data_IF_801572192562
#
_entry.id   IF_801572192562
#
_cell.length_a   1.000
_cell.length_b   1.000
_cell.length_c   1.000
_cell.angle_alpha   90.00
_cell.angle_beta   90.00
_cell.angle_gamma   90.00
#
_symmetry.space_group_name_H-M   'P 1'
#
loop_
_entity.id
_entity.type
_entity.pdbx_description
1 polymer ?
#
# COMPACT_ATOMS: atom_id res chain seq x y z
N UNK A 1 7.13 -54.07 14.91
CA UNK A 1 6.36 -53.74 15.34
C UNK A 1 7.50 -52.89 16.06
N UNK A 2 7.69 -51.54 15.32
CA UNK A 2 8.44 -50.08 16.09
C UNK A 2 7.45 -49.62 16.08
N UNK A 3 6.87 -49.11 17.44
CA UNK A 3 6.05 -47.89 17.72
C UNK A 3 7.08 -46.88 17.84
N UNK A 4 5.98 -45.84 16.65
CA UNK A 4 6.74 -44.14 17.00
C UNK A 4 6.10 -43.72 18.20
N UNK A 5 6.66 -43.48 18.98
CA UNK A 5 6.31 -42.43 20.14
C UNK A 5 6.65 -40.90 19.52
N UNK A 6 5.17 -40.07 19.38
CA UNK A 6 5.29 -38.99 19.18
C UNK A 6 5.88 -38.32 20.73
N UNK A 7 7.01 -37.39 20.25
CA UNK A 7 7.57 -36.31 21.29
C UNK A 7 6.56 -35.38 20.91
N UNK A 8 5.35 -34.98 21.43
CA UNK A 8 4.62 -33.74 21.41
C UNK A 8 5.88 -33.09 22.14
N UNK A 9 7.24 -32.04 21.33
CA UNK A 9 7.57 -30.92 21.72
C UNK A 9 6.38 -29.59 21.73
N UNK A 10 5.97 -30.18 22.23
CA UNK A 10 5.72 -28.58 23.12
C UNK A 10 6.71 -27.87 23.69
N UNK A 11 7.10 -26.36 23.14
CA UNK A 11 8.06 -26.02 22.96
C UNK A 11 7.07 -25.18 23.79
N UNK A 12 7.65 -24.79 24.96
CA UNK A 12 6.67 -23.50 26.19
C UNK A 12 7.04 -22.05 25.57
N UNK A 13 5.96 -21.96 25.38
CA UNK A 13 5.08 -20.80 24.85
C UNK A 13 5.78 -20.19 26.06
N UNK A 14 7.08 -19.73 25.99
CA UNK A 14 7.53 -18.28 27.16
C UNK A 14 6.58 -17.38 27.46
N UNK A 15 5.29 -17.63 27.92
CA UNK A 15 4.35 -16.86 28.63
C UNK A 15 5.02 -15.17 29.51
N UNK A 16 6.31 -14.57 28.18
CA UNK A 16 6.89 -13.62 28.72
C UNK A 16 6.04 -12.68 29.24
N UNK A 17 6.04 -12.17 30.45
CA UNK A 17 4.88 -10.87 30.94
C UNK A 17 5.56 -10.01 30.36
N UNK A 18 4.34 -9.63 29.94
CA UNK A 18 4.68 -8.16 28.88
C UNK A 18 3.72 -6.88 29.41
N UNK A 19 4.48 -6.23 29.33
CA UNK A 19 4.34 -4.88 30.13
C UNK A 19 3.94 -3.80 28.40
N UNK A 20 2.63 -3.12 28.86
CA UNK A 20 2.39 -1.85 27.93
C UNK A 20 2.75 -0.98 28.27
N UNK A 21 3.06 -0.12 27.48
CA UNK A 21 3.89 1.49 27.08
C UNK A 21 3.08 1.83 25.94
N UNK A 22 2.37 3.71 26.76
CA UNK A 22 2.23 4.23 25.50
C UNK A 22 3.45 5.22 24.76
N UNK A 23 3.20 4.91 23.40
CA UNK A 23 3.93 5.63 22.50
C UNK A 23 3.37 6.42 21.54
N UNK A 24 4.07 7.49 21.46
CA UNK A 24 3.30 8.93 20.52
C UNK A 24 3.93 8.83 18.85
N UNK A 25 3.78 8.46 18.25
CA UNK A 25 3.81 8.23 16.78
C UNK A 25 3.22 9.19 16.08
N UNK A 26 3.76 10.43 15.86
CA UNK A 26 3.41 11.69 14.81
C UNK A 26 1.80 12.13 15.89
N UNK A 27 0.40 12.68 15.12
CA UNK A 27 -0.43 12.14 15.40
C UNK A 27 -1.18 11.38 16.42
N UNK A 28 -0.98 10.10 16.31
CA UNK A 28 -0.83 8.33 16.85
C UNK A 28 -0.68 8.60 18.16
N UNK A 29 -1.46 7.61 19.22
CA UNK A 29 -0.79 7.23 20.34
C UNK A 29 -1.20 5.51 20.21
N UNK A 30 -0.45 4.78 20.93
CA UNK A 30 -0.44 3.81 20.66
C UNK A 30 0.28 2.71 22.00
N UNK A 31 -0.66 1.96 22.24
CA UNK A 31 -0.07 0.95 22.81
C UNK A 31 0.21 -0.32 22.84
N UNK A 32 2.12 -0.02 22.97
CA UNK A 32 2.94 -0.91 22.70
C UNK A 32 3.28 -2.03 23.60
N UNK A 33 2.85 -3.45 23.32
CA UNK A 33 3.43 -4.54 24.55
C UNK A 33 4.92 -4.56 24.55
N UNK A 34 5.20 -4.76 25.59
CA UNK A 34 7.22 -4.96 25.33
C UNK A 34 7.12 -6.16 26.37
N UNK A 35 8.29 -7.03 25.79
CA UNK A 35 8.79 -7.92 26.94
C UNK A 35 9.44 -7.12 28.65
N UNK A 36 8.78 -8.17 29.44
CA UNK A 36 9.32 -7.17 30.64
C UNK A 36 10.86 -7.33 31.03
N UNK A 37 11.31 -8.08 30.51
CA UNK A 37 12.98 -8.08 30.39
C UNK A 37 13.58 -7.15 29.60
N UNK A 38 13.16 -6.35 28.95
CA UNK A 38 13.38 -5.80 28.21
C UNK A 38 14.09 -4.24 28.73
N UNK A 39 15.29 -3.93 28.86
CA UNK A 39 15.71 -3.00 29.27
C UNK A 39 15.19 -1.43 29.40
N UNK A 40 15.58 -0.70 29.59
CA UNK A 40 15.17 0.82 29.60
C UNK A 40 15.89 1.05 28.17
N UNK A 41 17.00 1.19 27.46
CA UNK A 41 17.27 0.94 26.07
C UNK A 41 16.77 0.18 25.34
N UNK A 42 16.98 -0.75 25.31
CA UNK A 42 15.84 -1.75 24.60
C UNK A 42 14.25 -1.13 24.30
N UNK A 43 13.47 -0.77 25.53
CA UNK A 43 12.58 -0.31 25.57
C UNK A 43 12.43 1.10 24.18
N UNK A 44 13.48 1.61 24.42
CA UNK A 44 13.44 3.09 24.03
C UNK A 44 13.76 2.80 22.11
N UNK A 45 14.39 1.72 22.19
CA UNK A 45 15.08 1.55 20.49
C UNK A 45 13.87 1.03 19.74
N UNK A 46 13.12 0.29 20.78
CA UNK A 46 11.40 -0.60 20.00
C UNK A 46 10.74 0.81 20.01
N UNK A 47 10.32 1.50 21.03
CA UNK A 47 9.35 2.40 21.22
C UNK A 47 10.01 3.57 19.66
N UNK A 48 11.31 3.74 19.47
CA UNK A 48 11.65 4.81 18.46
C UNK A 48 11.54 4.19 16.55
N UNK A 49 11.97 3.16 16.66
CA UNK A 49 11.49 2.20 15.73
C UNK A 49 9.77 2.03 15.15
N UNK A 50 9.17 2.05 15.81
CA UNK A 50 7.52 1.64 15.86
C UNK A 50 7.27 3.73 15.51
N UNK A 51 7.70 4.44 16.59
CA UNK A 51 7.56 5.58 15.80
C UNK A 51 7.74 6.28 14.43
N UNK A 52 9.09 6.15 14.36
CA UNK A 52 9.83 6.21 13.18
C UNK A 52 8.63 5.35 11.88
N UNK A 53 8.52 3.99 12.06
CA UNK A 53 7.66 3.04 10.81
C UNK A 53 6.62 4.04 10.20
N UNK A 54 5.98 4.83 11.55
CA UNK A 54 4.34 4.84 11.86
C UNK A 54 4.59 6.78 10.86
N UNK A 55 5.34 7.35 11.52
CA UNK A 55 5.54 8.57 11.04
C UNK A 55 6.14 8.73 9.65
N UNK A 56 6.59 7.39 8.78
CA UNK A 56 6.97 6.98 7.55
C UNK A 56 5.80 6.92 6.68
N UNK A 57 5.08 6.04 7.17
CA UNK A 57 3.82 5.35 7.00
C UNK A 57 2.75 6.98 6.32
N UNK A 58 2.82 7.58 7.46
CA UNK A 58 2.04 8.74 7.18
C UNK A 58 2.55 9.77 6.31
N UNK A 59 3.92 10.20 5.97
CA UNK A 59 4.44 11.15 5.38
C UNK A 59 4.18 10.51 3.70
N UNK A 60 4.20 8.73 3.65
CA UNK A 60 4.00 8.33 2.37
C UNK A 60 2.84 8.61 1.78
N UNK A 61 2.15 8.69 2.73
CA UNK A 61 0.09 8.56 2.50
C UNK A 61 0.46 9.96 2.27
N UNK A 62 0.11 10.82 2.56
CA UNK A 62 0.14 12.25 2.71
C UNK A 62 0.99 12.52 1.06
N UNK A 63 2.28 11.83 0.51
CA UNK A 63 2.84 12.62 -0.06
C UNK A 63 2.16 12.36 -1.78
N UNK A 64 1.67 10.44 -1.55
CA UNK A 64 0.31 10.10 -2.40
C UNK A 64 -0.67 10.60 -2.54
N UNK A 65 -1.31 11.24 -1.75
CA UNK A 65 -2.57 11.83 -1.89
C UNK A 65 -2.48 13.30 -2.09
N UNK A 66 -0.91 14.02 -2.37
CA UNK A 66 -0.76 15.34 -3.19
C UNK A 66 -0.52 15.08 -4.55
N UNK A 67 -0.38 13.61 -4.47
CA UNK A 67 0.34 13.02 -6.22
C UNK A 67 -0.78 13.25 -6.70
N UNK A 68 -2.28 12.99 -6.14
CA UNK A 68 -3.58 12.33 -6.87
C UNK A 68 -4.04 13.57 -7.92
N UNK A 69 -3.71 15.13 -7.31
CA UNK A 69 -3.77 16.37 -7.67
C UNK A 69 -3.44 16.64 -9.14
N UNK A 70 -2.55 15.39 -9.43
CA UNK A 70 -1.76 15.56 -11.11
C UNK A 70 -2.07 15.57 -11.92
N UNK A 71 -3.35 16.83 -12.41
CA UNK A 71 -3.63 16.93 -13.66
C UNK A 71 -4.85 15.88 -14.37
N UNK A 72 -5.53 16.26 -15.49
CA UNK A 72 -6.15 15.28 -16.44
C UNK A 72 -5.09 14.32 -16.43
N UNK A 73 -6.11 13.19 -16.33
CA UNK A 73 -5.25 11.71 -16.18
C UNK A 73 -5.77 11.19 -17.88
N UNK A 74 -4.91 10.96 -18.89
CA UNK A 74 -5.41 10.71 -20.47
C UNK A 74 -5.01 9.20 -20.48
N UNK A 75 -6.29 9.25 -21.17
CA UNK A 75 -7.07 7.48 -21.46
C UNK A 75 -5.46 6.88 -22.44
N UNK A 76 -5.15 5.59 -22.47
CA UNK A 76 -4.27 4.35 -23.29
C UNK A 76 -4.92 5.02 -24.68
N UNK A 77 -3.91 5.29 -25.83
CA UNK A 77 -4.46 5.68 -27.27
C UNK A 77 -4.92 4.62 -27.51
N UNK A 78 -4.39 3.09 -27.27
CA UNK A 78 -4.72 1.37 -27.54
C UNK A 78 -6.16 1.45 -27.24
N UNK A 79 -6.59 1.51 -26.56
CA UNK A 79 -7.68 0.79 -25.78
C UNK A 79 -8.96 0.97 -26.84
N UNK A 80 -9.10 2.06 -27.95
CA UNK A 80 -9.74 1.96 -28.78
C UNK A 80 -9.50 1.23 -30.01
N UNK A 81 -7.98 0.53 -30.52
CA UNK A 81 -7.49 0.07 -32.01
C UNK A 81 -8.81 -1.14 -32.83
N UNK A 82 -9.23 -2.37 -32.11
CA UNK A 82 -9.89 -2.73 -32.94
C UNK A 82 -11.25 -1.99 -33.57
N UNK A 83 -11.97 -1.05 -32.47
CA UNK A 83 -12.69 -0.13 -32.94
C UNK A 83 -12.53 1.22 -34.18
N UNK A 84 -11.51 1.37 -33.95
CA UNK A 84 -11.14 2.32 -35.09
C UNK A 84 -10.66 1.76 -36.25
N UNK A 85 -9.75 0.01 -36.40
CA UNK A 85 -9.34 -0.73 -37.29
C UNK A 85 -10.81 -0.94 -37.86
N UNK A 86 -12.04 -1.58 -37.58
CA UNK A 86 -12.97 -1.82 -38.02
C UNK A 86 -14.11 -0.60 -38.80
N UNK A 87 -13.77 0.73 -38.80
CA UNK A 87 -13.74 1.52 -39.52
C UNK A 87 -12.79 2.20 -40.26
N UNK A 88 -11.42 1.90 -40.26
CA UNK A 88 -10.17 1.92 -41.66
C UNK A 88 -9.57 2.77 -41.26
N UNK A 89 -9.82 3.77 -39.98
CA UNK A 89 -9.24 4.96 -39.41
C UNK A 89 -7.64 4.34 -39.07
N UNK A 90 -6.97 5.11 -39.26
CA UNK A 90 -5.56 4.40 -38.77
C UNK A 90 -4.57 5.54 -37.44
N UNK A 91 -5.63 6.72 -37.63
CA UNK A 91 -4.90 8.07 -36.89
C UNK A 91 -5.51 7.63 -35.43
N UNK A 92 -4.82 7.74 -34.05
CA UNK A 92 -5.44 7.57 -33.05
C UNK A 92 -5.79 9.31 -32.59
N UNK A 93 -6.23 9.49 -31.64
CA UNK A 93 -6.96 11.07 -31.03
C UNK A 93 -5.67 10.68 -29.95
N UNK A 94 -4.93 11.79 -29.69
CA UNK A 94 -3.72 11.72 -28.95
C UNK A 94 -4.47 12.51 -27.62
N UNK A 95 -3.79 12.78 -26.36
CA UNK A 95 -4.22 13.68 -25.06
C UNK A 95 -6.13 13.13 -24.53
N UNK A 96 -6.57 12.37 -24.95
CA UNK A 96 -8.37 11.74 -24.69
C UNK A 96 -8.20 11.46 -23.23
N UNK A 97 -8.82 12.54 -22.41
CA UNK A 97 -9.18 12.29 -20.75
C UNK A 97 -9.57 11.21 -21.01
N UNK A 98 -9.53 10.65 -19.22
CA UNK A 98 -9.91 9.23 -19.26
C UNK A 98 -11.58 9.17 -19.01
N UNK A 99 -12.31 8.54 -19.65
CA UNK A 99 -13.50 8.54 -19.52
C UNK A 99 -14.19 9.40 -20.95
N UNK A 100 -13.40 9.97 -21.88
CA UNK A 100 -13.72 10.85 -22.88
C UNK A 100 -13.22 9.97 -24.49
N UNK A 101 -12.90 8.73 -24.10
CA UNK A 101 -12.47 8.19 -25.15
C UNK A 101 -13.54 7.62 -26.26
N UNK A 102 -14.65 7.37 -25.94
CA UNK A 102 -15.96 7.56 -26.94
C UNK A 102 -16.30 8.37 -27.55
N UNK A 103 -16.51 9.80 -26.74
CA UNK A 103 -16.32 10.81 -27.10
C UNK A 103 -15.21 11.13 -28.21
N UNK A 104 -14.38 10.96 -28.28
CA UNK A 104 -12.82 11.18 -29.31
C UNK A 104 -12.77 10.36 -30.38
N UNK A 105 -13.14 9.27 -29.83
CA UNK A 105 -13.27 8.24 -31.28
C UNK A 105 -14.64 8.22 -32.21
N UNK A 106 -16.25 9.26 -31.74
CA UNK A 106 -16.81 9.82 -32.12
C UNK A 106 -16.67 10.70 -32.98
N UNK A 107 -15.42 11.99 -32.70
CA UNK A 107 -14.98 12.57 -33.53
C UNK A 107 -14.16 12.34 -34.41
N UNK A 108 -13.52 11.76 -34.47
CA UNK A 108 -12.53 10.86 -35.26
C UNK A 108 -13.12 10.31 -36.63
N UNK A 109 -14.69 9.86 -36.93
CA UNK A 109 -15.21 9.45 -37.72
C UNK A 109 -15.99 10.92 -39.22
N UNK A 110 -16.21 11.61 -38.19
CA UNK A 110 -16.67 13.06 -39.01
C UNK A 110 -15.65 13.83 -39.75
N UNK A 111 -14.26 13.46 -40.46
CA UNK A 111 -13.10 13.73 -40.35
C UNK A 111 -12.65 13.11 -42.08
#
# INVERSE_FOLDING_TARGET
MSSLEPTDDEEPTDDADETTVTVTAGDRELDVSLPDDASSSEAAAIASAISAHVTDRQRAAAAAAAARDDGPEYANEWVLEGRLERFGKRRRPQRVEKGDEWKAAGRSFYR
#
